data_IF_368100022930
#
_entry.id   IF_368100022930
#
_cell.length_a   1.000
_cell.length_b   1.000
_cell.length_c   1.000
_cell.angle_alpha   90.00
_cell.angle_beta   90.00
_cell.angle_gamma   90.00
#
_symmetry.space_group_name_H-M   'P 1'
#
loop_
_entity.id
_entity.type
_entity.pdbx_description
1 polymer ?
#
# COMPACT_ATOMS: atom_id res chain seq x y z
N UNK A 1 43.06 43.45 -18.81
CA UNK A 1 42.28 43.14 -17.46
C UNK A 1 41.48 42.35 -17.99
N UNK A 2 41.68 40.74 -17.84
CA UNK A 2 41.25 39.72 -18.59
C UNK A 2 39.54 39.58 -17.93
N UNK A 3 38.82 39.90 -18.76
CA UNK A 3 37.13 39.50 -18.86
C UNK A 3 36.71 37.79 -18.03
N UNK A 4 37.51 36.68 -18.24
CA UNK A 4 37.45 35.40 -18.06
C UNK A 4 37.45 35.13 -16.57
N UNK A 5 38.07 35.70 -15.66
CA UNK A 5 38.09 35.82 -14.26
C UNK A 5 36.41 35.90 -13.65
N UNK A 6 35.63 36.70 -13.90
CA UNK A 6 34.75 37.25 -13.14
C UNK A 6 33.83 36.19 -13.69
N UNK A 7 33.75 35.13 -14.32
CA UNK A 7 32.78 34.39 -14.54
C UNK A 7 32.62 33.27 -14.06
N UNK A 8 33.67 32.92 -13.62
CA UNK A 8 34.17 31.51 -12.43
C UNK A 8 33.52 31.47 -11.25
N UNK A 9 33.23 32.77 -10.69
CA UNK A 9 33.30 33.02 -9.24
C UNK A 9 31.64 33.26 -8.80
N UNK A 10 31.23 33.53 -10.33
CA UNK A 10 29.51 33.49 -9.98
C UNK A 10 29.03 31.85 -9.90
N UNK A 11 29.49 31.12 -10.65
CA UNK A 11 29.10 29.85 -10.52
C UNK A 11 29.01 29.05 -9.24
N UNK A 12 30.20 29.48 -8.37
CA UNK A 12 30.31 28.27 -7.06
C UNK A 12 29.15 28.93 -5.62
N UNK A 13 27.83 29.71 -5.90
CA UNK A 13 27.31 29.60 -4.97
C UNK A 13 26.06 29.32 -4.88
N UNK A 14 25.79 28.23 -5.44
CA UNK A 14 24.60 27.53 -5.53
C UNK A 14 24.30 26.21 -4.78
N UNK A 15 26.02 25.63 -4.20
CA UNK A 15 25.46 24.37 -3.43
C UNK A 15 25.37 24.66 -1.67
N UNK A 16 24.79 25.80 -1.22
CA UNK A 16 24.80 26.01 -0.20
C UNK A 16 23.38 26.12 0.49
N UNK A 17 22.31 24.94 -0.27
CA UNK A 17 20.88 25.36 0.63
C UNK A 17 20.54 24.00 0.86
N UNK A 18 20.91 22.58 0.39
CA UNK A 18 20.38 21.58 0.95
C UNK A 18 19.94 21.21 2.80
N UNK A 19 18.94 22.18 3.21
CA UNK A 19 18.62 21.09 4.10
C UNK A 19 18.54 20.05 3.89
N UNK A 20 18.76 19.24 4.58
CA UNK A 20 17.81 17.94 4.64
C UNK A 20 17.13 18.06 5.56
N UNK A 21 15.62 18.44 5.60
CA UNK A 21 15.12 18.48 6.31
C UNK A 21 14.75 16.65 7.22
N UNK A 22 15.05 16.88 8.70
CA UNK A 22 15.06 15.81 9.65
C UNK A 22 13.68 14.91 9.05
N UNK A 23 13.91 13.87 8.29
CA UNK A 23 12.33 13.17 8.45
C UNK A 23 12.27 12.61 9.65
N UNK A 24 11.52 13.00 10.13
CA UNK A 24 10.70 12.69 11.37
C UNK A 24 10.25 11.49 11.42
N UNK A 25 9.83 10.30 12.29
CA UNK A 25 9.30 9.58 13.18
C UNK A 25 9.39 8.63 12.17
N UNK A 26 10.24 7.30 12.78
CA UNK A 26 9.64 6.31 12.89
C UNK A 26 8.59 5.74 12.72
N UNK A 27 7.87 5.52 11.37
CA UNK A 27 6.51 5.26 11.21
C UNK A 27 5.49 4.29 12.16
N UNK A 28 4.76 4.87 12.60
CA UNK A 28 3.40 4.55 13.28
C UNK A 28 3.47 3.28 11.97
N UNK A 29 2.76 2.26 12.24
CA UNK A 29 2.61 1.26 11.59
C UNK A 29 1.31 1.47 11.40
N UNK A 30 0.92 2.17 10.63
CA UNK A 30 -0.58 2.43 10.29
C UNK A 30 -0.84 0.92 9.59
N UNK A 31 -2.89 0.81 10.18
CA UNK A 31 -3.06 -0.39 9.88
C UNK A 31 -3.07 -0.79 8.34
N UNK A 32 -2.65 -1.69 7.56
CA UNK A 32 -3.02 -1.70 6.40
C UNK A 32 -4.06 -1.40 5.65
N UNK A 33 -5.33 -1.18 6.29
CA UNK A 33 -6.54 -1.15 6.03
C UNK A 33 -6.99 -0.21 7.32
N UNK A 34 -8.09 0.90 6.66
CA UNK A 34 -8.63 2.06 7.81
C UNK A 34 -10.37 1.35 7.37
N UNK A 35 -10.74 1.46 7.74
CA UNK A 35 -12.43 1.56 8.17
C UNK A 35 -13.59 2.56 8.03
N UNK A 36 -13.79 3.17 6.53
CA UNK A 36 -14.68 4.49 6.46
C UNK A 36 -15.60 4.79 6.17
N UNK A 37 -16.63 4.63 6.68
CA UNK A 37 -17.91 5.40 5.99
C UNK A 37 -18.28 4.07 4.96
N UNK A 38 -18.09 2.70 5.84
CA UNK A 38 -18.81 1.43 5.61
C UNK A 38 -17.93 0.80 4.26
N UNK A 39 -16.56 1.66 4.11
CA UNK A 39 -15.81 1.22 2.89
C UNK A 39 -14.90 0.56 3.78
N UNK A 40 -13.78 -0.19 3.00
CA UNK A 40 -12.40 -0.48 3.46
C UNK A 40 -11.32 0.11 2.87
N UNK A 41 -10.76 0.58 3.14
CA UNK A 41 -9.53 1.59 2.40
C UNK A 41 -8.10 0.80 2.67
N UNK A 42 -7.58 -0.16 2.01
CA UNK A 42 -6.11 -0.88 2.03
C UNK A 42 -5.35 0.13 1.00
N UNK A 43 -4.79 0.77 2.30
CA UNK A 43 -3.57 1.54 0.89
C UNK A 43 -3.92 2.84 0.47
N UNK A 44 -4.70 3.15 -0.50
CA UNK A 44 -5.29 3.34 -1.72
C UNK A 44 -6.50 3.59 -2.53
N UNK A 45 -6.78 1.94 -2.10
CA UNK A 45 -7.33 1.60 -2.55
C UNK A 45 -8.62 1.30 -2.19
N UNK A 46 -10.25 1.53 -2.60
CA UNK A 46 -11.27 1.18 -1.81
C UNK A 46 -12.22 -0.22 -2.28
N UNK A 47 -12.82 -0.85 -1.24
CA UNK A 47 -13.30 -1.91 -1.42
C UNK A 47 -14.35 -1.96 -0.36
N UNK A 48 -15.54 -2.88 -0.66
CA UNK A 48 -16.65 -2.90 0.01
C UNK A 48 -16.85 -4.40 0.56
N UNK A 49 -17.13 -4.97 1.97
CA UNK A 49 -17.84 -5.92 2.02
C UNK A 49 -19.07 -6.22 1.79
N UNK A 50 -19.63 -7.49 0.97
CA UNK A 50 -20.77 -7.56 0.63
C UNK A 50 -20.38 -7.52 -1.02
N UNK A 51 -19.20 -6.71 -1.60
CA UNK A 51 -19.25 -6.91 -2.89
C UNK A 51 -18.46 -7.73 -3.35
N UNK A 52 -19.24 -8.43 -5.30
CA UNK A 52 -18.52 -9.29 -5.37
C UNK A 52 -16.81 -9.41 -5.32
N UNK A 53 -16.57 -10.89 -5.37
CA UNK A 53 -15.01 -11.06 -5.62
C UNK A 53 -13.98 -10.33 -6.58
N UNK A 54 -14.81 -10.28 -7.68
CA UNK A 54 -13.99 -9.37 -8.93
C UNK A 54 -13.68 -8.05 -8.58
N UNK A 55 -14.48 -7.17 -7.80
CA UNK A 55 -14.49 -5.96 -7.39
C UNK A 55 -13.06 -6.00 -6.74
N UNK A 56 -13.21 -7.01 -5.66
CA UNK A 56 -11.91 -6.96 -5.08
C UNK A 56 -10.84 -7.03 -5.53
N UNK A 57 -10.80 -7.85 -6.44
CA UNK A 57 -9.82 -8.54 -7.63
C UNK A 57 -9.30 -7.47 -8.45
N UNK A 58 -10.25 -6.29 -8.45
CA UNK A 58 -9.61 -5.17 -9.52
C UNK A 58 -9.31 -3.79 -8.79
N UNK A 59 -9.47 -3.76 -7.35
CA UNK A 59 -8.92 -3.21 -6.55
C UNK A 59 -7.57 -3.43 -6.07
N UNK A 60 -7.11 -4.39 -5.64
CA UNK A 60 -5.99 -5.27 -5.05
C UNK A 60 -5.25 -5.77 -6.36
N UNK A 61 -5.81 -5.99 -7.22
CA UNK A 61 -4.81 -6.82 -7.84
C UNK A 61 -4.63 -7.82 -8.26
N UNK A 62 -4.12 -8.80 -9.57
CA UNK A 62 -4.37 -10.16 -9.74
C UNK A 62 -3.28 -10.77 -9.10
N UNK A 63 -2.10 -10.32 -7.78
CA UNK A 63 -1.38 -11.18 -7.42
C UNK A 63 -2.22 -11.69 -6.16
N UNK A 64 -2.68 -12.52 -6.49
CA UNK A 64 -3.62 -13.32 -5.27
C UNK A 64 -3.63 -15.06 -5.51
N UNK A 65 -4.21 -15.78 -4.37
CA UNK A 65 -4.53 -17.55 -4.26
C UNK A 65 -5.19 -17.21 -3.61
N UNK A 66 -5.88 -18.48 -4.36
CA UNK A 66 -7.05 -19.13 -3.42
C UNK A 66 -6.18 -19.81 -2.65
N UNK A 67 -7.08 -20.28 -1.03
CA UNK A 67 -6.34 -20.91 0.17
C UNK A 67 -7.01 -22.34 -0.68
N UNK A 68 -8.09 -22.75 -1.05
CA UNK A 68 -7.84 -24.07 -1.86
C UNK A 68 -8.30 -23.47 -3.06
N UNK A 69 -7.75 -23.88 -4.37
CA UNK A 69 -8.09 -23.27 -5.46
C UNK A 69 -8.89 -24.51 -5.97
N UNK A 70 -10.00 -25.18 -5.88
CA UNK A 70 -10.89 -26.30 -5.98
C UNK A 70 -12.22 -25.38 -5.13
N UNK A 71 -12.27 -25.34 -4.08
CA UNK A 71 -13.10 -24.15 -3.44
C UNK A 71 -13.49 -22.93 -3.55
N UNK A 72 -11.97 -22.42 -3.98
CA UNK A 72 -11.96 -20.79 -4.34
C UNK A 72 -13.29 -20.13 -3.32
N UNK A 73 -13.15 -20.25 -2.19
CA UNK A 73 -14.04 -19.46 -1.37
C UNK A 73 -13.54 -18.26 -0.34
N UNK A 74 -11.95 -18.66 -0.51
CA UNK A 74 -10.87 -18.01 0.24
C UNK A 74 -9.44 -17.25 -0.47
N UNK A 75 -9.53 -15.93 -0.78
CA UNK A 75 -8.93 -15.39 -1.29
C UNK A 75 -7.82 -14.51 -1.01
N UNK A 76 -6.21 -14.60 -0.49
CA UNK A 76 -5.50 -14.15 0.19
C UNK A 76 -4.54 -13.29 -0.96
N UNK A 77 -4.13 -12.39 -0.84
CA UNK A 77 -2.99 -11.26 -0.98
C UNK A 77 -1.97 -11.17 0.08
N UNK A 78 -0.81 -12.17 -0.13
CA UNK A 78 0.23 -12.32 0.96
C UNK A 78 0.87 -10.69 1.02
N UNK A 79 0.97 -10.37 -0.38
CA UNK A 79 2.53 -9.23 0.01
C UNK A 79 1.12 -7.69 0.71
N UNK A 80 -0.12 -7.65 0.77
CA UNK A 80 -0.83 -6.85 1.40
C UNK A 80 -1.52 -7.48 2.71
N UNK A 81 -1.53 -8.61 2.93
CA UNK A 81 -1.69 -9.18 4.22
C UNK A 81 -3.64 -9.25 4.65
N UNK A 82 -4.10 -9.32 3.62
CA UNK A 82 -5.47 -9.48 3.29
C UNK A 82 -5.82 -10.47 3.11
N UNK A 83 -6.77 -11.41 3.40
CA UNK A 83 -7.27 -12.60 3.18
C UNK A 83 -9.06 -11.98 3.04
N UNK A 84 -9.71 -12.14 2.10
CA UNK A 84 -11.54 -12.42 1.71
C UNK A 84 -11.83 -13.56 1.98
N UNK A 85 -13.12 -13.82 2.77
CA UNK A 85 -14.04 -15.26 2.52
C UNK A 85 -15.17 -14.53 1.67
N UNK A 86 -15.43 -15.46 0.34
CA UNK A 86 -16.43 -15.51 -0.54
C UNK A 86 -17.73 -16.38 -0.51
N UNK A 87 -18.79 -15.91 -0.38
CA UNK A 87 -19.97 -17.06 -0.22
C UNK A 87 -19.45 -18.28 -1.23
N UNK A 88 -20.28 -19.39 -1.53
CA UNK A 88 -20.37 -20.17 -2.71
C UNK A 88 -21.32 -20.00 -3.36
N UNK A 89 -22.03 -18.64 -3.50
CA UNK A 89 -22.48 -18.63 -5.01
C UNK A 89 -22.06 -18.22 -5.77
N UNK A 90 -22.70 -18.12 -7.34
CA UNK A 90 -22.11 -17.77 -8.22
C UNK A 90 -21.17 -16.57 -8.72
N UNK A 91 -21.84 -15.35 -7.94
CA UNK A 91 -21.43 -14.06 -7.61
C UNK A 91 -20.12 -14.05 -6.36
N UNK A 92 -19.89 -14.75 -5.54
CA UNK A 92 -19.10 -14.59 -4.67
C UNK A 92 -18.93 -13.57 -4.09
N UNK A 93 -19.89 -13.35 -3.15
CA UNK A 93 -19.77 -11.79 -2.83
C UNK A 93 -19.08 -11.85 -1.42
N UNK A 94 -18.17 -11.19 -1.01
CA UNK A 94 -17.33 -10.78 0.40
C UNK A 94 -18.23 -10.87 1.83
N UNK A 95 -17.89 -11.71 2.26
CA UNK A 95 -18.40 -12.20 3.60
C UNK A 95 -17.84 -11.25 4.77
N UNK A 96 -16.44 -11.62 4.53
CA UNK A 96 -15.45 -11.35 5.81
C UNK A 96 -14.23 -11.16 5.19
N UNK A 97 -13.39 -10.15 5.95
CA UNK A 97 -11.77 -10.09 5.26
C UNK A 97 -11.23 -10.30 6.83
N UNK A 98 -10.34 -10.53 6.76
CA UNK A 98 -8.99 -11.04 7.68
C UNK A 98 -7.76 -10.03 7.32
N UNK A 99 -7.51 -8.99 8.61
CA UNK A 99 -5.74 -8.37 8.29
C UNK A 99 -5.11 -9.00 9.24
N UNK A 100 -3.45 -9.61 8.34
CA UNK A 100 -2.77 -10.22 8.84
C UNK A 100 -1.29 -9.15 9.02
N UNK A 101 -1.69 -8.87 10.83
CA UNK A 101 -0.67 -7.91 10.78
C UNK A 101 0.87 -8.68 11.39
N UNK A 102 2.07 -8.49 10.42
CA UNK A 102 3.20 -8.34 10.36
C UNK A 102 3.58 -7.90 11.31
N UNK A 103 4.89 -8.11 12.35
CA UNK A 103 5.63 -7.34 13.61
C UNK A 103 6.54 -6.72 12.47
N UNK A 104 6.65 -5.17 13.11
CA UNK A 104 7.88 -4.23 12.47
C UNK A 104 9.26 -5.40 12.11
N UNK A 105 9.90 -5.65 11.52
CA UNK A 105 11.08 -5.77 10.73
C UNK A 105 11.98 -5.07 12.03
N UNK A 106 12.60 -6.05 13.67
CA UNK A 106 13.31 -5.72 14.18
C UNK A 106 14.55 -5.47 13.06
N UNK A 107 15.48 -4.04 13.42
CA UNK A 107 16.35 -3.97 12.57
C UNK A 107 17.48 -4.63 13.50
N UNK A 108 18.05 -5.84 13.26
CA UNK A 108 19.01 -6.44 13.40
C UNK A 108 20.06 -5.86 13.32
#
# INVERSE_FOLDING_TARGET
MNSRFLLTMALSLIFAACSAAPQDEQTKQKPAAVFENGSILIGSQRVELGAPADAWIAALGSSYRFANPEIRSMIIWDDLGVAVHTDSTKDRHVKSVSFILRPPLESS
#
